data_IF_968549017035
#
_entry.id   IF_968549017035
#
_cell.length_a   1.000
_cell.length_b   1.000
_cell.length_c   1.000
_cell.angle_alpha   90.00
_cell.angle_beta   90.00
_cell.angle_gamma   90.00
#
_symmetry.space_group_name_H-M   'P 1'
#
loop_
_entity.id
_entity.type
_entity.pdbx_description
1 polymer ?
#
# COMPACT_ATOMS: atom_id res chain seq x y z
N UNK A 1 21.27 10.32 4.33
CA UNK A 1 20.49 11.32 3.30
C UNK A 1 21.43 11.41 2.54
N UNK A 2 21.07 11.13 0.97
CA UNK A 2 22.05 11.07 -0.02
C UNK A 2 22.14 12.33 -0.92
N UNK A 3 23.62 12.73 -1.52
CA UNK A 3 23.81 13.72 -2.23
C UNK A 3 23.45 13.80 -3.83
N UNK A 4 23.26 14.48 -4.16
CA UNK A 4 23.65 14.78 -5.84
C UNK A 4 24.75 15.69 -6.51
N UNK A 5 25.53 15.04 -7.55
CA UNK A 5 26.71 15.76 -7.88
C UNK A 5 25.85 16.35 -9.00
N UNK A 6 26.26 18.26 -8.70
CA UNK A 6 25.96 18.99 -10.08
C UNK A 6 27.51 19.45 -10.89
N UNK A 7 27.51 19.21 -12.01
CA UNK A 7 28.80 19.61 -12.71
C UNK A 7 30.06 18.50 -12.17
N UNK A 8 31.21 18.98 -12.64
CA UNK A 8 32.37 18.20 -12.51
C UNK A 8 32.62 17.70 -11.05
N UNK A 9 33.76 16.43 -10.54
CA UNK A 9 34.16 16.54 -9.55
C UNK A 9 35.35 17.73 -8.91
N UNK A 10 35.47 18.11 -10.10
CA UNK A 10 36.21 19.62 -9.29
C UNK A 10 35.56 20.63 -8.23
N UNK A 11 34.48 20.70 -9.20
CA UNK A 11 33.62 21.64 -8.83
C UNK A 11 33.22 21.65 -7.31
N UNK A 12 33.17 20.22 -6.75
CA UNK A 12 33.01 20.06 -5.44
C UNK A 12 31.04 20.18 -4.74
N UNK A 13 30.77 20.53 -6.15
CA UNK A 13 28.97 20.73 -5.34
C UNK A 13 28.28 19.67 -5.68
N UNK A 14 27.66 19.37 -4.20
CA UNK A 14 27.28 17.96 -3.83
C UNK A 14 26.24 18.48 -2.84
N UNK A 15 24.92 19.33 -2.91
CA UNK A 15 23.75 19.65 -2.48
C UNK A 15 23.06 18.04 -1.36
N UNK A 16 22.59 18.21 -0.86
CA UNK A 16 21.32 17.18 -0.28
C UNK A 16 20.76 16.79 -1.28
N UNK A 17 20.12 15.86 -1.35
CA UNK A 17 19.07 15.46 -2.70
C UNK A 17 17.73 16.46 -2.33
N UNK A 18 17.39 16.34 -0.83
CA UNK A 18 16.02 16.83 0.19
C UNK A 18 16.31 18.57 -0.01
N UNK A 19 17.78 19.38 -0.48
CA UNK A 19 17.85 20.65 -0.31
C UNK A 19 17.75 21.00 -1.91
N UNK A 20 17.93 20.39 -2.56
CA UNK A 20 17.72 20.55 -4.43
C UNK A 20 16.40 20.28 -5.06
N UNK A 21 15.53 19.16 -4.45
CA UNK A 21 13.94 19.09 -5.15
C UNK A 21 12.94 19.52 -3.91
N UNK A 22 11.70 19.87 -3.94
CA UNK A 22 10.99 20.09 -3.06
C UNK A 22 10.12 18.77 -2.64
N UNK A 23 10.78 18.24 -1.75
CA UNK A 23 9.80 16.96 -0.98
C UNK A 23 9.42 17.10 0.28
N UNK A 24 8.48 16.46 -0.04
CA UNK A 24 7.60 16.74 1.39
C UNK A 24 8.47 15.82 2.79
N UNK A 25 8.57 17.13 3.84
CA UNK A 25 9.05 16.69 4.78
C UNK A 25 8.36 15.72 5.44
N UNK A 26 9.05 14.73 6.45
CA UNK A 26 8.55 14.16 7.77
C UNK A 26 7.09 14.34 8.55
N UNK A 27 7.11 15.76 8.65
CA UNK A 27 6.24 16.61 9.34
C UNK A 27 5.05 16.91 8.81
N UNK A 28 4.95 16.57 7.11
CA UNK A 28 4.08 16.81 6.16
C UNK A 28 3.11 15.42 6.42
N UNK A 29 3.72 14.66 6.65
CA UNK A 29 2.94 13.45 6.51
C UNK A 29 2.08 12.74 7.52
N UNK A 30 0.94 12.05 7.05
CA UNK A 30 -0.13 11.38 8.27
C UNK A 30 -0.26 10.06 7.89
N UNK A 31 -0.34 8.95 8.36
CA UNK A 31 -0.19 7.67 8.46
C UNK A 31 -1.61 7.13 8.72
N UNK A 32 -1.99 6.22 7.83
CA UNK A 32 -2.89 5.56 8.01
C UNK A 32 -2.85 4.16 7.31
N UNK A 33 -3.63 3.27 7.70
CA UNK A 33 -3.86 2.19 6.96
C UNK A 33 -4.75 0.65 7.15
N UNK A 34 -4.82 -0.23 6.53
CA UNK A 34 -5.00 -1.37 6.90
C UNK A 34 -4.29 -2.63 7.55
N UNK A 35 -4.99 -3.38 8.76
CA UNK A 35 -4.10 -4.35 8.77
C UNK A 35 -5.20 -5.35 9.46
N UNK A 36 -5.17 -6.84 9.24
CA UNK A 36 -6.59 -7.99 9.69
C UNK A 36 -5.87 -8.48 11.42
N UNK A 37 -5.06 -7.95 11.94
CA UNK A 37 -4.30 -8.35 13.03
C UNK A 37 -4.12 -7.31 13.82
N UNK A 38 -3.55 -6.05 14.26
CA UNK A 38 -2.72 -5.44 14.83
C UNK A 38 -4.51 -4.27 15.34
N UNK A 39 -4.20 -4.30 16.69
CA UNK A 39 -5.48 -3.30 16.75
C UNK A 39 -5.33 -1.71 17.22
N UNK A 40 -3.71 -1.34 17.32
CA UNK A 40 -2.85 -0.32 16.89
C UNK A 40 -1.72 0.08 16.59
N UNK A 41 -0.99 0.58 15.84
CA UNK A 41 0.48 0.44 15.56
C UNK A 41 1.66 0.09 16.72
N UNK A 42 0.72 0.53 17.79
CA UNK A 42 1.73 0.27 18.98
C UNK A 42 2.29 -1.03 19.15
N UNK A 43 0.83 -1.92 19.08
CA UNK A 43 0.56 -3.29 19.49
C UNK A 43 1.45 -3.90 18.46
N UNK A 44 1.29 -3.33 16.95
CA UNK A 44 2.35 -3.84 15.91
C UNK A 44 3.36 -3.89 16.07
N UNK A 45 4.38 -2.61 16.22
CA UNK A 45 5.81 -2.21 16.55
C UNK A 45 5.97 -2.91 17.93
N UNK A 46 5.36 -3.60 19.05
CA UNK A 46 5.72 -4.30 19.90
C UNK A 46 5.90 -5.91 19.60
N UNK A 47 5.26 -6.30 18.86
CA UNK A 47 4.90 -7.26 17.86
C UNK A 47 6.30 -8.00 16.94
N UNK A 48 6.35 -6.69 16.39
CA UNK A 48 7.67 -6.19 15.28
C UNK A 48 8.67 -6.89 16.27
N UNK A 49 9.10 -6.13 17.29
CA UNK A 49 10.37 -6.19 18.13
C UNK A 49 11.49 -5.92 17.14
N UNK A 50 11.08 -4.64 16.44
CA UNK A 50 12.72 -4.00 15.87
C UNK A 50 13.08 -2.61 16.69
N UNK A 51 11.73 -2.38 17.01
CA UNK A 51 12.38 -0.95 18.24
C UNK A 51 11.61 -1.96 19.66
N UNK A 52 12.68 -1.42 21.03
CA UNK A 52 12.64 -2.11 22.07
C UNK A 52 12.52 -0.91 23.03
N UNK A 53 12.52 -1.29 24.68
CA UNK A 53 12.66 -0.32 25.68
C UNK A 53 12.45 1.05 25.22
N UNK A 54 13.18 1.47 25.69
CA UNK A 54 13.00 3.02 25.83
C UNK A 54 12.99 3.94 24.17
N UNK A 55 13.24 2.91 23.57
CA UNK A 55 13.07 4.01 21.81
C UNK A 55 11.52 3.78 21.43
N UNK A 56 10.87 2.73 21.84
CA UNK A 56 9.49 2.56 21.69
C UNK A 56 8.49 3.45 22.60
N UNK A 57 9.28 3.50 24.13
CA UNK A 57 8.62 4.12 24.77
C UNK A 57 8.28 6.16 24.56
N UNK A 58 9.15 6.72 24.06
CA UNK A 58 9.49 7.36 23.44
C UNK A 58 7.64 8.39 22.66
N UNK A 59 7.89 7.57 21.67
CA UNK A 59 7.03 7.35 20.59
C UNK A 59 5.47 6.81 20.78
N UNK A 60 5.22 6.18 22.16
CA UNK A 60 4.61 5.13 22.55
C UNK A 60 3.08 5.44 21.98
N UNK A 61 2.94 7.02 22.65
CA UNK A 61 1.36 7.56 22.72
C UNK A 61 1.24 7.70 20.66
N UNK A 62 2.26 8.27 20.48
CA UNK A 62 1.36 8.49 18.27
C UNK A 62 1.25 7.28 17.86
N UNK A 63 1.94 5.81 18.07
CA UNK A 63 2.08 4.88 17.49
C UNK A 63 0.81 4.59 18.09
N UNK A 64 0.41 4.89 19.35
CA UNK A 64 -0.83 4.10 19.88
C UNK A 64 -1.98 4.85 19.38
N UNK A 65 -1.94 5.77 19.13
CA UNK A 65 -3.26 6.99 18.00
C UNK A 65 -3.61 6.20 16.59
N UNK A 66 -2.48 5.51 16.55
CA UNK A 66 -2.50 5.10 15.04
C UNK A 66 -3.91 3.61 15.01
N UNK A 67 -4.88 4.10 14.52
CA UNK A 67 -5.47 2.66 14.40
C UNK A 67 -5.83 2.32 13.28
N UNK A 68 -5.21 1.03 12.60
CA UNK A 68 -5.63 0.84 11.42
C UNK A 68 -6.94 0.63 11.04
N UNK A 69 -7.70 1.02 10.02
CA UNK A 69 -8.70 0.14 9.47
C UNK A 69 -9.30 -1.14 9.18
N UNK A 70 -10.02 -2.16 9.19
CA UNK A 70 -10.33 -3.19 9.01
C UNK A 70 -9.72 -3.48 7.74
N UNK A 71 -9.15 -4.44 7.42
CA UNK A 71 -8.91 -4.57 6.05
C UNK A 71 -9.46 -5.90 5.07
N UNK A 72 -9.41 -5.92 3.80
CA UNK A 72 -10.10 -7.12 2.71
C UNK A 72 -8.63 -8.02 2.78
N UNK A 73 -9.10 -9.07 3.70
CA UNK A 73 -8.10 -10.17 3.63
C UNK A 73 -8.71 -11.62 3.46
N UNK A 74 -7.50 -12.55 2.67
CA UNK A 74 -8.21 -13.67 2.60
C UNK A 74 -7.60 -14.73 2.65
N UNK A 75 -7.16 -15.55 3.59
CA UNK A 75 -6.30 -16.33 4.33
C UNK A 75 -5.82 -17.97 3.25
N UNK A 76 -6.39 -17.77 2.02
CA UNK A 76 -6.03 -19.04 0.86
C UNK A 76 -4.61 -18.18 0.16
N UNK A 77 -4.56 -16.79 0.58
CA UNK A 77 -2.94 -16.44 0.09
C UNK A 77 -2.56 -16.24 0.65
N UNK A 78 -2.72 -16.39 2.39
CA UNK A 78 -1.77 -16.05 3.68
C UNK A 78 -2.13 -17.10 4.80
N UNK A 79 -1.96 -18.29 4.61
CA UNK A 79 -2.42 -19.84 5.26
C UNK A 79 -2.01 -19.56 6.80
N UNK A 80 -0.80 -18.90 7.10
CA UNK A 80 -0.69 -19.01 8.37
C UNK A 80 -0.91 -17.60 9.39
N UNK A 81 -2.17 -17.02 8.49
CA UNK A 81 -2.22 -15.66 9.79
C UNK A 81 -4.02 -15.74 9.67
N UNK A 82 -4.69 -15.06 10.66
CA UNK A 82 -5.47 -15.70 11.23
C UNK A 82 -6.09 -13.75 11.35
N UNK A 83 -6.92 -13.62 10.53
CA UNK A 83 -7.12 -11.72 10.33
C UNK A 83 -8.61 -12.26 11.16
N UNK A 84 -8.48 -11.18 12.60
CA UNK A 84 -9.59 -10.76 13.14
C UNK A 84 -10.19 -9.72 13.29
N UNK A 85 -9.48 -8.31 12.92
CA UNK A 85 -9.74 -7.20 12.03
C UNK A 85 -10.21 -7.14 10.44
N UNK A 86 -11.27 -7.52 9.99
CA UNK A 86 -11.30 -8.45 8.49
C UNK A 86 -12.43 -7.68 8.43
N UNK A 87 -13.01 -6.76 7.26
CA UNK A 87 -14.25 -6.59 6.72
C UNK A 87 -15.37 -7.43 6.47
N UNK A 88 -16.45 -7.82 7.11
CA UNK A 88 -17.20 -8.83 7.04
C UNK A 88 -18.30 -8.48 5.74
N UNK A 89 -17.86 -8.28 4.53
CA UNK A 89 -17.90 -7.79 3.16
C UNK A 89 -17.87 -9.43 2.70
N UNK A 90 -18.40 -9.93 1.51
CA UNK A 90 -18.20 -10.86 0.97
C UNK A 90 -18.00 -10.67 -0.68
N UNK A 91 -18.62 -9.77 -0.88
CA UNK A 91 -18.78 -8.96 -2.61
C UNK A 91 -17.27 -8.66 -2.65
N UNK A 92 -16.69 -9.26 -3.51
CA UNK A 92 -15.26 -8.33 -3.82
C UNK A 92 -15.46 -6.98 -4.87
N UNK A 93 -16.43 -6.30 -5.27
CA UNK A 93 -16.27 -5.94 -5.50
C UNK A 93 -16.96 -4.88 -4.73
N UNK A 94 -18.30 -4.89 -3.58
CA UNK A 94 -18.13 -4.18 -2.48
C UNK A 94 -16.93 -4.07 -1.50
N UNK A 95 -15.74 -5.36 -1.47
CA UNK A 95 -14.91 -5.26 -1.02
C UNK A 95 -14.17 -3.94 -1.38
N UNK A 96 -14.16 -3.60 -2.94
CA UNK A 96 -13.40 -2.57 -3.92
C UNK A 96 -14.17 -1.20 -3.73
N UNK A 97 -15.02 -0.86 -3.30
CA UNK A 97 -15.74 0.01 -2.86
C UNK A 97 -15.60 0.17 -1.45
N UNK A 98 -15.69 -0.49 -0.36
CA UNK A 98 -15.23 0.18 0.40
C UNK A 98 -14.01 0.27 1.16
N UNK A 99 -12.99 0.09 0.38
CA UNK A 99 -11.59 0.36 0.17
C UNK A 99 -10.97 2.07 -0.61
N UNK A 100 -12.25 2.01 -1.39
CA UNK A 100 -12.93 3.02 -2.01
C UNK A 100 -13.22 4.61 -0.95
N UNK A 101 -14.10 3.94 -0.55
CA UNK A 101 -14.87 4.69 0.59
C UNK A 101 -13.90 5.32 1.87
N UNK A 102 -12.87 4.02 1.97
CA UNK A 102 -12.03 4.52 3.49
C UNK A 102 -10.75 5.39 3.07
N UNK A 103 -10.44 5.00 1.99
CA UNK A 103 -9.56 6.11 1.02
C UNK A 103 -10.02 7.83 1.17
N UNK A 104 -11.11 7.80 0.49
CA UNK A 104 -12.01 8.87 0.32
C UNK A 104 -11.95 9.59 2.30
N UNK A 105 -12.84 8.39 2.93
CA UNK A 105 -12.84 9.34 4.60
C UNK A 105 -11.74 9.76 4.77
N UNK A 106 -10.38 8.79 4.88
CA UNK A 106 -8.91 9.34 5.38
C UNK A 106 -8.64 10.49 4.91
N UNK A 107 -8.62 10.60 3.76
CA UNK A 107 -8.39 12.17 3.03
C UNK A 107 -9.16 13.43 3.74
N UNK A 108 -10.39 13.30 3.68
CA UNK A 108 -10.97 14.40 4.43
C UNK A 108 -10.83 14.42 5.63
N UNK A 109 -10.55 13.27 6.53
CA UNK A 109 -10.76 13.34 7.95
C UNK A 109 -9.60 14.08 8.11
N UNK A 110 -8.27 13.74 7.78
CA UNK A 110 -6.91 14.03 7.88
C UNK A 110 -6.46 15.76 6.81
N UNK A 111 -7.42 16.17 5.94
CA UNK A 111 -7.15 17.41 5.45
C UNK A 111 -6.04 17.05 4.68
N UNK A 112 -5.87 15.58 3.55
CA UNK A 112 -5.09 15.42 3.08
C UNK A 112 -5.25 16.38 1.82
N UNK A 113 -3.83 17.08 0.91
CA UNK A 113 -3.81 17.34 -0.07
C UNK A 113 -3.80 16.24 -1.43
N UNK A 114 -3.27 15.12 -1.15
CA UNK A 114 -2.99 14.27 -1.63
C UNK A 114 -2.52 13.31 -0.59
N UNK A 115 -2.76 11.79 -1.22
CA UNK A 115 -2.24 10.41 -0.46
C UNK A 115 -1.48 9.65 -1.36
N UNK A 116 -0.72 8.79 -0.96
CA UNK A 116 0.30 7.16 -1.74
C UNK A 116 -0.31 6.05 -1.01
N UNK A 117 -0.17 5.13 -1.87
CA UNK A 117 -0.51 4.07 -1.25
C UNK A 117 0.57 2.69 -1.52
N UNK A 118 1.23 1.99 -0.40
CA UNK A 118 2.06 1.54 0.03
C UNK A 118 1.29 0.09 0.20
N UNK A 119 1.71 -1.33 -0.75
CA UNK A 119 1.44 -2.50 0.21
C UNK A 119 2.26 -3.15 0.79
N UNK A 120 2.51 -2.89 2.06
CA UNK A 120 3.37 -3.63 2.70
C UNK A 120 3.00 -5.05 3.51
N UNK A 121 1.41 -5.58 2.68
CA UNK A 121 0.85 -6.62 3.71
C UNK A 121 2.10 -7.81 3.24
N UNK A 122 1.38 -9.09 3.83
CA UNK A 122 1.91 -10.75 3.54
C UNK A 122 2.21 -10.63 1.83
N UNK A 123 3.25 -11.35 2.04
CA UNK A 123 3.40 -11.98 -0.01
C UNK A 123 1.78 -12.55 0.58
N UNK A 124 1.13 -12.92 -0.57
CA UNK A 124 -0.02 -13.43 -1.34
C UNK A 124 1.14 -15.01 -2.11
N UNK A 125 0.48 -16.23 -2.01
CA UNK A 125 0.67 -17.18 -2.87
C UNK A 125 1.02 -16.79 -4.54
N UNK A 126 1.50 -16.99 -4.69
CA UNK A 126 1.59 -16.66 -6.70
C UNK A 126 0.72 -17.21 -7.20
N UNK A 127 -0.15 -16.92 -8.38
CA UNK A 127 -1.28 -17.17 -9.03
C UNK A 127 -0.52 -16.71 -10.46
N UNK A 128 -1.08 -17.48 -11.69
CA UNK A 128 -0.83 -17.14 -12.97
C UNK A 128 -2.06 -16.24 -13.30
N UNK A 129 -1.60 -14.95 -13.91
CA UNK A 129 -2.86 -14.31 -14.66
C UNK A 129 -3.81 -14.97 -15.88
N UNK A 130 -5.28 -14.83 -15.28
CA UNK A 130 -6.16 -15.54 -16.13
C UNK A 130 -6.44 -14.75 -16.76
N UNK A 131 -7.53 -15.41 -17.69
CA UNK A 131 -8.55 -14.37 -18.58
C UNK A 131 -9.13 -13.25 -18.37
N UNK A 132 -9.33 -13.16 -16.40
CA UNK A 132 -9.85 -11.74 -15.43
C UNK A 132 -9.08 -10.59 -15.29
N UNK A 133 -7.62 -11.27 -15.89
CA UNK A 133 -6.77 -10.31 -15.86
C UNK A 133 -6.50 -9.56 -17.06
N UNK A 134 -7.40 -9.80 -18.57
CA UNK A 134 -6.79 -9.22 -19.34
C UNK A 134 -7.51 -7.82 -19.78
N UNK A 135 -8.26 -7.64 -18.96
CA UNK A 135 -8.84 -6.04 -19.54
C UNK A 135 -9.66 -5.54 -18.50
N UNK A 136 -9.41 -3.98 -17.85
CA UNK A 136 -10.36 -3.51 -16.90
C UNK A 136 -11.51 -3.80 -17.12
N UNK A 137 -12.14 -4.13 -17.86
CA UNK A 137 -13.75 -4.86 -17.97
C UNK A 137 -13.51 -5.92 -17.48
N UNK A 138 -12.87 -6.69 -18.16
CA UNK A 138 -13.12 -8.05 -17.14
C UNK A 138 -12.68 -8.21 -15.78
N UNK A 139 -12.02 -7.55 -15.08
CA UNK A 139 -11.27 -7.68 -14.12
C UNK A 139 -12.70 -7.16 -13.08
N UNK A 140 -12.96 -5.96 -13.38
CA UNK A 140 -13.81 -5.74 -13.01
C UNK A 140 -15.93 -6.48 -13.26
N UNK A 141 -15.66 -7.05 -14.02
CA UNK A 141 -16.90 -8.13 -14.53
C UNK A 141 -16.18 -9.19 -12.71
N UNK A 142 -14.77 -10.01 -13.39
CA UNK A 142 -14.43 -11.01 -12.31
C UNK A 142 -14.74 -10.18 -10.53
N UNK A 143 -14.62 -9.24 -9.89
CA UNK A 143 -15.02 -8.07 -8.91
C UNK A 143 -16.25 -8.25 -8.58
N UNK A 144 -17.51 -8.08 -9.58
CA UNK A 144 -18.67 -8.86 -9.35
C UNK A 144 -19.13 -10.04 -9.19
N UNK A 145 -18.24 -10.67 -9.61
CA UNK A 145 -18.55 -12.43 -9.77
C UNK A 145 -17.78 -13.43 -8.59
N UNK A 146 -17.14 -12.33 -7.92
CA UNK A 146 -16.22 -13.29 -7.19
C UNK A 146 -15.06 -14.01 -7.59
N UNK A 147 -14.63 -13.21 -8.56
CA UNK A 147 -13.54 -14.71 -8.95
C UNK A 147 -12.76 -14.85 -8.13
N UNK A 148 -12.29 -16.61 -7.65
CA UNK A 148 -11.11 -16.62 -7.27
C UNK A 148 -10.02 -15.86 -7.41
N UNK A 149 -9.55 -16.15 -8.41
CA UNK A 149 -8.48 -15.27 -8.91
C UNK A 149 -7.85 -13.86 -8.86
N UNK A 150 -8.95 -13.36 -8.18
CA UNK A 150 -8.57 -11.67 -7.80
C UNK A 150 -7.98 -12.10 -6.74
N UNK A 151 -6.76 -11.54 -6.23
CA UNK A 151 -6.22 -11.27 -4.80
C UNK A 151 -6.38 -9.96 -4.09
N UNK A 152 -6.26 -9.80 -2.61
CA UNK A 152 -6.67 -9.13 -1.79
C UNK A 152 -5.87 -7.65 -1.95
N UNK A 153 -4.46 -8.19 -2.76
CA UNK A 153 -3.58 -7.02 -3.08
C UNK A 153 -3.77 -6.80 -4.59
N UNK A 154 -4.63 -7.12 -5.45
CA UNK A 154 -5.12 -6.29 -6.82
C UNK A 154 -6.79 -6.00 -6.62
N UNK A 155 -7.31 -6.03 -5.35
CA UNK A 155 -7.90 -4.79 -4.87
C UNK A 155 -8.22 -3.92 -4.55
N UNK A 156 -7.03 -3.89 -3.68
CA UNK A 156 -6.33 -2.39 -3.14
C UNK A 156 -5.83 -1.61 -4.06
N UNK A 157 -4.98 -2.37 -4.95
CA UNK A 157 -4.07 -2.07 -6.25
C UNK A 157 -5.36 -1.01 -7.14
N UNK A 158 -6.65 -1.49 -7.61
CA UNK A 158 -7.86 -1.15 -8.22
C UNK A 158 -8.09 -0.18 -7.72
N UNK A 159 -7.84 -0.30 -5.92
CA UNK A 159 -9.02 0.83 -4.73
C UNK A 159 -8.58 2.01 -5.01
N UNK A 160 -7.07 1.64 -5.64
CA UNK A 160 -6.35 3.25 -5.00
C UNK A 160 -5.83 3.89 -6.03
N UNK A 161 -6.16 3.38 -7.69
CA UNK A 161 -5.82 3.48 -8.80
C UNK A 161 -8.01 4.24 -9.27
N UNK A 162 -8.04 3.65 -9.00
CA UNK A 162 -10.10 4.26 -9.11
C UNK A 162 -10.14 5.70 -8.19
N UNK A 163 -9.45 5.93 -7.16
CA UNK A 163 -9.08 6.89 -6.41
C UNK A 163 -8.84 8.03 -6.95
N UNK A 164 -7.91 7.69 -8.00
CA UNK A 164 -6.75 8.93 -8.50
C UNK A 164 -5.27 9.05 -7.26
N UNK A 165 -4.88 7.39 -6.54
CA UNK A 165 -4.05 7.31 -5.19
C UNK A 165 -3.25 6.62 -6.19
N UNK A 166 -1.45 6.52 -6.45
CA UNK A 166 -0.45 6.29 -6.74
C UNK A 166 -0.35 5.10 -6.05
N UNK A 167 -0.07 4.13 -6.14
CA UNK A 167 0.40 2.79 -5.48
C UNK A 167 1.59 1.98 -5.96
N UNK A 168 2.06 1.62 -5.24
CA UNK A 168 3.30 0.33 -4.94
C UNK A 168 3.19 -0.42 -4.47
N UNK A 169 3.76 -1.81 -4.78
CA UNK A 169 3.92 -2.60 -4.40
C UNK A 169 4.95 -3.16 -3.98
N UNK A 170 5.11 -3.62 -2.12
CA UNK A 170 6.46 -3.73 -1.71
C UNK A 170 6.71 -5.09 -1.61
N UNK A 171 5.89 -5.80 -1.97
CA UNK A 171 5.78 -7.62 -1.88
C UNK A 171 5.73 -8.07 -3.47
N UNK A 172 6.29 -9.61 -3.59
CA UNK A 172 6.83 -9.96 -4.82
C UNK A 172 5.46 -10.14 -5.36
N UNK A 173 4.66 -10.45 -4.95
CA UNK A 173 2.53 -10.92 -5.44
C UNK A 173 2.29 -9.93 -6.66
N UNK A 174 1.43 -10.50 -7.71
CA UNK A 174 1.16 -9.75 -8.47
C UNK A 174 0.13 -8.80 -7.79
N UNK A 175 0.47 -7.59 -8.78
CA UNK A 175 -0.77 -6.82 -8.43
C UNK A 175 -0.80 -5.40 -9.71
N UNK A 176 0.34 -4.98 -9.69
CA UNK A 176 0.87 -3.53 -10.47
C UNK A 176 0.92 -3.80 -11.65
N UNK A 177 1.66 -5.31 -12.01
CA UNK A 177 2.50 -5.92 -13.28
C UNK A 177 1.08 -6.75 -13.91
N UNK A 178 0.15 -6.47 -13.84
CA UNK A 178 -1.36 -7.07 -14.48
C UNK A 178 -1.37 -5.82 -16.20
N UNK A 179 -2.07 -6.49 -16.98
CA UNK A 179 -2.48 -6.06 -18.02
C UNK A 179 -3.78 -5.20 -17.68
N UNK A 180 -4.84 -5.36 -16.78
CA UNK A 180 -5.64 -4.49 -16.38
C UNK A 180 -5.52 -3.60 -15.49
N UNK A 181 -4.34 -4.06 -14.93
CA UNK A 181 -3.70 -2.62 -14.21
C UNK A 181 -2.57 -1.97 -14.43
N UNK A 182 -1.97 -2.03 -15.33
CA UNK A 182 -1.31 -1.26 -16.34
C UNK A 182 -2.41 -0.40 -17.51
N UNK A 183 -3.44 -1.09 -17.53
CA UNK A 183 -4.18 -0.93 -18.13
C UNK A 183 -5.09 0.57 -17.80
N UNK A 184 -5.79 0.23 -16.32
CA UNK A 184 -6.12 1.17 -15.85
C UNK A 184 -5.44 2.44 -14.76
N UNK A 185 -3.82 2.22 -14.82
CA UNK A 185 -2.59 3.02 -14.34
C UNK A 185 -2.80 4.06 -15.70
N UNK A 186 -2.80 3.78 -17.07
CA UNK A 186 -2.16 4.76 -18.17
C UNK A 186 -3.67 5.17 -18.31
N UNK A 187 -4.70 4.62 -18.15
CA UNK A 187 -6.79 5.61 -18.58
C UNK A 187 -6.80 6.59 -17.58
N UNK A 188 -6.22 6.63 -16.07
CA UNK A 188 -6.31 7.02 -15.40
C UNK A 188 -5.38 8.72 -15.01
N UNK A 189 -4.02 8.51 -15.49
CA UNK A 189 -2.73 9.10 -15.36
C UNK A 189 -2.05 9.02 -14.03
N UNK A 190 -2.46 7.87 -13.11
CA UNK A 190 -1.96 7.62 -11.82
C UNK A 190 -1.01 6.99 -11.83
N UNK A 191 0.20 7.12 -11.59
CA UNK A 191 1.37 5.83 -11.41
C UNK A 191 1.50 4.81 -10.38
N UNK A 192 1.97 3.83 -10.76
CA UNK A 192 2.34 3.21 -10.05
C UNK A 192 3.64 2.23 -9.91
N UNK A 193 3.78 1.52 -9.26
CA UNK A 193 5.50 1.20 -8.74
C UNK A 193 5.56 -0.28 -8.23
N UNK A 194 6.65 -1.03 -8.45
CA UNK A 194 6.89 -2.30 -7.89
C UNK A 194 7.65 -2.62 -8.68
N UNK A 195 8.26 -4.30 -8.70
CA UNK A 195 7.87 -5.18 -7.29
C UNK A 195 8.98 -5.58 -6.25
N UNK A 196 8.39 -5.89 -4.85
CA UNK A 196 9.47 -5.98 -4.31
C UNK A 196 10.35 -5.24 -3.37
N UNK A 197 10.44 -4.79 -1.81
CA UNK A 197 11.60 -4.15 -1.70
C UNK A 197 12.91 -4.18 -1.66
N UNK A 198 14.07 -3.80 -2.62
CA UNK A 198 14.98 -4.15 -2.24
C UNK A 198 15.93 -2.95 -0.89
N UNK A 199 16.26 -4.12 0.05
CA UNK A 199 16.20 -3.66 1.61
C UNK A 199 18.02 -3.87 1.96
N UNK A 200 18.49 -5.19 1.22
CA UNK A 200 19.96 -5.49 1.44
C UNK A 200 20.52 -6.81 0.66
N UNK A 201 19.68 -7.94 0.48
CA UNK A 201 21.20 -8.84 -0.08
C UNK A 201 20.86 -9.15 -1.50
N UNK A 202 19.98 -8.54 -2.39
CA UNK A 202 19.53 -8.54 -3.48
C UNK A 202 20.05 -7.40 -3.83
#
# INVERSE_FOLDING_TARGET
MAHIRLGTKEEGRNPLIKDFVPLAELDDLVFGGWDPISPNVLEAARTAGVLEGDDLSEISSDLESIIPMEAVFDKKGVSRLDGVRVKDIESKWDQAEALIQDIANFKEENDCDRLVMVWCGSTEAFQEPSEVHASVAAFEEGLRNNDPNISPSQIYAYAALQSDVPFANGAPNLSCDLDCIVELSKSRGVPIAGKDFKTGQT
#
